data_IF_366937048330
#
_entry.id   IF_366937048330
#
_cell.length_a   1.000
_cell.length_b   1.000
_cell.length_c   1.000
_cell.angle_alpha   90.00
_cell.angle_beta   90.00
_cell.angle_gamma   90.00
#
_symmetry.space_group_name_H-M   'P 1'
#
loop_
_entity.id
_entity.type
_entity.pdbx_description
1 polymer ?
#
# COMPACT_ATOMS: atom_id res chain seq x y z
N UNK A 1 -4.50 3.65 1.44
CA UNK A 1 -3.84 4.31 2.64
C UNK A 1 -2.22 3.87 3.13
N UNK A 2 -1.44 4.30 2.97
CA UNK A 2 0.26 3.89 3.39
C UNK A 2 0.71 4.80 4.94
N UNK A 3 0.47 3.66 5.91
CA UNK A 3 1.39 3.89 7.32
C UNK A 3 2.54 2.98 7.56
N UNK A 4 3.39 3.64 8.48
CA UNK A 4 4.30 3.28 9.55
C UNK A 4 3.52 2.33 10.54
N UNK A 5 1.95 2.74 10.44
CA UNK A 5 1.32 1.71 12.07
C UNK A 5 1.46 0.52 11.66
N UNK A 6 1.41 -0.28 13.35
CA UNK A 6 0.86 -1.52 13.07
C UNK A 6 -0.37 -2.39 12.00
N UNK A 7 -0.16 -3.24 11.63
CA UNK A 7 -1.13 -3.69 10.35
C UNK A 7 -2.82 -3.82 11.04
N UNK A 8 -2.62 -4.04 12.59
CA UNK A 8 -4.21 -4.15 12.97
C UNK A 8 -4.70 -2.66 13.21
N UNK A 9 -3.76 -1.72 13.36
CA UNK A 9 -4.39 -0.66 13.77
C UNK A 9 -4.68 0.47 12.65
N UNK A 10 -3.71 0.23 11.69
CA UNK A 10 -3.96 0.34 9.81
C UNK A 10 -5.25 0.19 9.34
N UNK A 11 -5.78 -0.90 10.04
CA UNK A 11 -6.89 -1.61 9.08
C UNK A 11 -7.89 -1.52 9.93
N UNK A 12 -7.95 -1.09 11.43
CA UNK A 12 -9.30 -0.73 11.97
C UNK A 12 -9.19 0.79 11.81
N UNK A 13 -8.26 1.79 11.63
CA UNK A 13 -8.21 3.37 11.34
C UNK A 13 -8.92 3.20 9.61
N UNK A 14 -8.09 2.52 8.86
CA UNK A 14 -8.49 2.32 7.54
C UNK A 14 -10.32 2.36 7.43
N UNK A 15 -10.94 1.33 8.35
CA UNK A 15 -11.94 0.80 8.55
C UNK A 15 -12.97 2.47 9.02
N UNK A 16 -12.64 2.92 9.88
CA UNK A 16 -13.17 3.91 10.20
C UNK A 16 -13.37 5.33 9.19
N UNK A 17 -11.95 5.23 8.32
CA UNK A 17 -12.24 6.34 7.31
C UNK A 17 -12.90 5.90 5.89
N UNK A 18 -13.33 5.02 5.71
CA UNK A 18 -14.03 4.29 5.02
C UNK A 18 -12.96 3.44 3.65
N UNK A 19 -11.91 3.96 3.65
CA UNK A 19 -10.90 3.00 3.15
C UNK A 19 -10.89 1.88 3.13
N UNK A 20 -11.44 1.02 3.95
CA UNK A 20 -11.33 -0.38 4.42
C UNK A 20 -11.98 -1.13 3.54
N UNK A 21 -11.81 -2.63 4.20
CA UNK A 21 -13.01 -3.48 3.14
C UNK A 21 -11.92 -4.57 1.97
N UNK A 22 -10.11 -4.00 2.07
CA UNK A 22 -9.32 -5.02 1.48
C UNK A 22 -8.18 -5.40 1.97
N UNK A 23 -7.23 -6.13 1.56
CA UNK A 23 -6.04 -6.72 2.23
C UNK A 23 -5.26 -5.57 2.83
N UNK A 24 -4.71 -5.68 3.83
CA UNK A 24 -3.93 -5.08 4.36
C UNK A 24 -2.19 -5.68 3.89
N UNK A 25 -1.56 -5.40 3.11
CA UNK A 25 -0.10 -5.47 2.62
C UNK A 25 0.67 -4.72 3.61
N UNK A 26 1.74 -5.24 4.56
CA UNK A 26 3.01 -5.39 4.79
C UNK A 26 3.97 -4.71 4.38
N UNK A 27 4.95 -4.27 5.14
CA UNK A 27 6.37 -3.77 4.47
C UNK A 27 7.46 -5.24 4.06
N UNK A 28 7.32 -5.54 5.07
CA UNK A 28 8.15 -7.23 4.85
C UNK A 28 7.33 -7.92 3.59
N UNK A 29 6.03 -7.80 3.44
CA UNK A 29 5.26 -8.58 2.15
C UNK A 29 5.56 -8.16 1.14
N UNK A 30 5.86 -6.48 0.59
CA UNK A 30 6.22 -5.92 -0.27
C UNK A 30 7.93 -6.43 -0.52
N UNK A 31 8.59 -6.48 0.71
CA UNK A 31 9.99 -6.97 0.19
C UNK A 31 10.54 -8.16 -0.30
N UNK A 32 9.52 -9.01 -0.64
CA UNK A 32 9.01 -10.50 -1.20
C UNK A 32 8.40 -10.31 -2.36
N UNK A 33 7.76 -9.27 -2.83
CA UNK A 33 6.58 -9.19 -3.80
C UNK A 33 7.77 -8.40 -5.40
N UNK A 34 7.35 -9.40 -6.13
CA UNK A 34 8.15 -8.76 -7.37
C UNK A 34 6.79 -7.76 -8.09
N UNK A 35 7.37 -6.87 -8.62
CA UNK A 35 6.79 -5.33 -9.35
C UNK A 35 5.16 -5.92 -10.07
N UNK A 36 5.00 -7.19 -10.65
CA UNK A 36 3.63 -7.43 -10.73
C UNK A 36 2.48 -8.24 -9.95
N UNK A 37 3.31 -8.45 -8.88
CA UNK A 37 2.82 -8.80 -7.86
C UNK A 37 2.49 -7.28 -6.85
N UNK A 38 3.19 -6.87 -6.76
CA UNK A 38 3.53 -5.54 -6.11
C UNK A 38 1.97 -4.97 -7.00
N UNK A 39 1.88 -4.99 -8.00
CA UNK A 39 1.33 -3.70 -8.76
C UNK A 39 -0.52 -4.75 -8.68
N UNK A 40 -0.20 -5.45 -8.64
CA UNK A 40 -1.74 -6.10 -8.30
C UNK A 40 -2.64 -6.02 -7.04
N UNK A 41 -0.90 -6.36 -6.25
CA UNK A 41 -1.82 -5.86 -4.49
C UNK A 41 -2.27 -4.28 -4.23
N UNK A 42 -1.15 -3.20 -5.79
CA UNK A 42 -1.78 -1.94 -5.28
C UNK A 42 -2.68 -1.35 -5.75
N UNK A 43 -3.30 -1.73 -6.50
CA UNK A 43 -4.83 -1.99 -7.32
C UNK A 43 -6.00 -2.56 -6.55
N UNK A 44 -5.71 -3.94 -6.02
CA UNK A 44 -6.70 -4.50 -4.86
C UNK A 44 -6.35 -4.27 -3.63
N UNK A 45 -5.44 -3.52 -2.94
CA UNK A 45 -5.22 -3.28 -1.72
C UNK A 45 -5.72 -2.30 -1.81
N UNK A 46 -6.48 -1.90 0.00
CA UNK A 46 -6.35 -0.49 0.57
C UNK A 46 -5.47 -0.01 1.38
N UNK A 47 -4.86 -0.68 2.25
CA UNK A 47 -4.01 -0.45 3.38
C UNK A 47 -2.69 -1.07 3.14
N UNK A 48 -1.75 -0.32 3.13
CA UNK A 48 -0.27 -0.87 3.48
C UNK A 48 0.19 0.07 4.87
N UNK A 49 0.53 -1.43 5.71
CA UNK A 49 1.11 -1.26 6.79
C UNK A 49 2.82 -1.07 7.34
N UNK A 50 3.44 -0.63 8.05
CA UNK A 50 4.88 -1.21 8.38
C UNK A 50 5.34 -0.26 7.03
N UNK A 51 5.59 0.63 6.33
CA UNK A 51 5.80 0.23 5.11
C UNK A 51 7.00 1.94 5.52
N UNK A 52 8.19 1.37 5.09
CA UNK A 52 8.91 2.43 4.70
C UNK A 52 9.23 3.53 3.66
N UNK A 53 10.01 4.59 3.58
CA UNK A 53 9.97 5.28 2.50
C UNK A 53 10.33 4.69 0.87
N UNK A 54 11.14 3.62 1.43
CA UNK A 54 11.56 2.97 0.19
C UNK A 54 10.41 2.01 -0.78
N UNK A 55 9.49 1.70 0.33
CA UNK A 55 7.92 1.38 0.41
C UNK A 55 7.09 2.06 -0.79
N UNK A 56 6.94 2.92 0.09
CA UNK A 56 6.21 4.20 -0.49
C UNK A 56 6.89 4.80 -2.05
N UNK A 57 7.91 5.02 -2.31
CA UNK A 57 8.32 4.64 -3.79
C UNK A 57 8.30 3.62 -4.88
N UNK A 58 8.46 2.41 -4.43
CA UNK A 58 8.33 1.26 -5.16
C UNK A 58 6.61 1.04 -5.35
N UNK A 59 5.98 1.34 -4.16
CA UNK A 59 4.55 1.29 -5.07
C UNK A 59 4.00 2.51 -6.00
N UNK A 60 4.33 3.51 -5.47
CA UNK A 60 4.30 4.63 -6.88
C UNK A 60 4.91 4.16 -8.16
N UNK A 61 6.08 4.12 -8.16
CA UNK A 61 6.79 3.54 -9.57
C UNK A 61 5.63 2.57 -9.79
N UNK A 62 5.51 1.63 -9.43
CA UNK A 62 4.70 0.03 -10.13
C UNK A 62 3.26 0.69 -10.76
N UNK A 63 2.62 1.55 -9.77
CA UNK A 63 1.44 2.17 -10.36
C UNK A 63 1.42 3.55 -11.66
N UNK A 64 2.51 4.23 -11.46
CA UNK A 64 3.11 4.93 -12.91
C UNK A 64 3.38 4.05 -13.79
N UNK A 65 4.29 3.30 -13.86
CA UNK A 65 4.74 2.72 -14.92
C UNK A 65 3.71 1.60 -15.64
N UNK A 66 2.38 1.63 -14.97
CA UNK A 66 1.16 1.30 -15.88
C UNK A 66 0.40 2.96 -15.84
N UNK A 67 1.02 3.25 -16.26
CA UNK A 67 0.18 4.59 -16.44
C UNK A 67 -0.90 5.58 -15.29
N UNK A 68 -1.06 4.83 -14.20
CA UNK A 68 -1.76 5.39 -13.44
C UNK A 68 -1.06 6.73 -12.91
N UNK A 69 -2.32 7.89 -12.64
CA UNK A 69 -2.07 8.92 -12.75
C UNK A 69 -1.80 8.84 -10.96
N UNK A 70 -0.71 9.32 -10.03
CA UNK A 70 -0.88 8.92 -8.76
C UNK A 70 -0.35 10.46 -7.96
N UNK A 71 -1.27 10.67 -7.01
CA UNK A 71 -1.07 11.81 -6.15
C UNK A 71 -0.51 10.83 -5.03
N UNK A 72 0.28 11.56 -3.95
CA UNK A 72 0.97 11.06 -2.62
C UNK A 72 0.10 12.39 -2.10
N UNK A 73 -0.50 12.38 -0.81
CA UNK A 73 -0.48 13.15 0.49
C UNK A 73 0.72 12.35 1.80
N UNK A 74 0.98 13.39 2.47
CA UNK A 74 1.92 12.65 3.46
C UNK A 74 1.32 14.11 4.92
#
# INVERSE_FOLDING_TARGET
MITGDHPLTARAIAAQVGIGGGAVITGPQIDNMGDQELYAGAVGSRVFARVSPQHKHRIVKVLQTRQHVVAMTG
#
